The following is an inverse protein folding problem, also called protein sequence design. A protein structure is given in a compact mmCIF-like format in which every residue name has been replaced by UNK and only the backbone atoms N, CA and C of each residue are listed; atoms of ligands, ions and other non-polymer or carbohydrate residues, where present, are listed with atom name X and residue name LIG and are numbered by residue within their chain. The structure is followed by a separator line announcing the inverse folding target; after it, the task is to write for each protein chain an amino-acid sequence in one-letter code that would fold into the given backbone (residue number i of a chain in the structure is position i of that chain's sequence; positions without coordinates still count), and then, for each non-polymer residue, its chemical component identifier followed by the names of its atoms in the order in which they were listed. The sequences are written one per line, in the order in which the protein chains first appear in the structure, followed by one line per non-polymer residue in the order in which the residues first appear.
data_IF_389353629186
#
_entry.id   IF_389353629186
#
_cell.length_a   1.000
_cell.length_b   1.000
_cell.length_c   1.000
_cell.angle_alpha   90.00
_cell.angle_beta   90.00
_cell.angle_gamma   90.00
#
_symmetry.space_group_name_H-M   'P 1'
#
loop_
_entity.id
_entity.type
_entity.pdbx_description
1 polymer ?
#
# COMPACT_ATOMS: atom_id res chain seq x y z
N UNK A 1 0.93 -21.19 0.07
CA UNK A 1 -0.41 -20.90 0.15
C UNK A 1 -0.69 -21.17 2.01
N UNK A 2 -1.59 -20.07 2.33
CA UNK A 2 -1.71 -20.64 3.95
C UNK A 2 -2.99 -21.48 3.71
N UNK A 3 -3.78 -21.46 2.96
CA UNK A 3 -4.86 -22.45 2.76
C UNK A 3 -5.13 -22.41 1.43
N UNK A 4 -5.24 -24.29 1.22
CA UNK A 4 -4.84 -25.09 0.32
C UNK A 4 -6.58 -24.64 -0.64
N UNK A 5 -8.02 -24.58 -0.10
CA UNK A 5 -8.86 -24.29 -0.53
C UNK A 5 -9.33 -22.80 -1.16
N UNK A 6 -8.58 -22.12 -0.84
CA UNK A 6 -8.40 -20.79 -1.85
C UNK A 6 -7.52 -20.64 -2.99
N UNK A 7 -7.13 -21.84 -3.53
CA UNK A 7 -6.55 -22.09 -4.32
C UNK A 7 -7.84 -22.14 -5.95
N UNK A 8 -8.08 -20.86 -7.08
CA UNK A 8 -8.24 -20.81 -8.19
C UNK A 8 -8.58 -22.59 -8.76
N UNK A 9 -9.63 -22.74 -8.72
CA UNK A 9 -9.82 -23.83 -9.49
C UNK A 9 -8.87 -24.05 -10.65
N UNK A 10 -9.07 -23.25 -11.92
CA UNK A 10 -7.98 -23.27 -13.03
C UNK A 10 -6.41 -23.20 -12.77
N UNK A 11 -5.95 -22.90 -11.44
CA UNK A 11 -4.62 -23.25 -11.54
C UNK A 11 -4.43 -24.63 -10.85
N UNK A 12 -5.64 -25.27 -10.36
CA UNK A 12 -5.04 -26.49 -10.33
C UNK A 12 -4.80 -27.68 -11.33
N UNK A 13 -3.69 -28.39 -10.89
CA UNK A 13 -3.59 -29.59 -11.91
C UNK A 13 -2.84 -29.03 -12.85
N UNK A 14 -2.44 -27.36 -13.39
CA UNK A 14 -1.44 -26.60 -13.82
C UNK A 14 0.08 -27.41 -13.84
N UNK A 15 0.34 -28.42 -14.99
CA UNK A 15 1.95 -28.69 -14.67
C UNK A 15 3.11 -27.99 -14.13
N UNK A 16 3.17 -26.73 -14.39
CA UNK A 16 4.03 -25.78 -14.20
C UNK A 16 3.92 -24.67 -13.03
N UNK A 17 2.97 -25.02 -12.22
CA UNK A 17 2.23 -24.65 -11.26
C UNK A 17 2.67 -25.47 -10.05
N UNK A 18 3.13 -25.07 -8.83
CA UNK A 18 3.33 -26.08 -7.15
C UNK A 18 2.55 -25.06 -6.23
N UNK A 19 1.70 -25.67 -5.46
CA UNK A 19 1.01 -24.92 -3.91
C UNK A 19 1.81 -25.58 -3.04
N UNK A 20 2.57 -24.78 -2.95
CA UNK A 20 3.22 -25.41 -1.18
C UNK A 20 2.74 -24.78 -0.03
N UNK A 21 2.37 -25.27 1.17
CA UNK A 21 2.08 -24.93 2.19
C UNK A 21 3.30 -23.65 2.84
N UNK A 22 2.65 -22.74 3.47
CA UNK A 22 3.40 -21.69 3.92
C UNK A 22 4.28 -22.29 5.37
N UNK A 23 5.55 -22.11 5.20
CA UNK A 23 6.75 -22.00 6.36
C UNK A 23 6.60 -23.72 6.65
N UNK A 24 6.27 -24.76 5.70
CA UNK A 24 6.23 -25.85 5.33
C UNK A 24 7.63 -26.34 4.87
N UNK A 25 8.49 -27.90 4.65
CA UNK A 25 9.98 -28.12 4.23
C UNK A 25 10.05 -27.60 2.69
N UNK A 26 9.11 -27.83 2.32
CA UNK A 26 8.67 -27.46 0.43
C UNK A 26 9.36 -25.85 0.22
N UNK A 27 8.46 -25.22 1.12
CA UNK A 27 7.98 -23.94 1.21
C UNK A 27 9.74 -23.22 1.43
N UNK A 28 10.42 -23.76 2.62
CA UNK A 28 11.70 -23.49 2.90
C UNK A 28 12.98 -24.08 1.65
N UNK A 29 12.85 -25.10 1.18
CA UNK A 29 13.26 -25.54 0.36
C UNK A 29 13.08 -24.32 -1.45
N UNK A 30 11.88 -24.42 -1.63
CA UNK A 30 11.59 -23.35 -2.84
C UNK A 30 12.25 -21.66 -2.09
N UNK A 31 11.97 -21.26 -0.75
CA UNK A 31 12.83 -20.01 -1.15
C UNK A 31 14.23 -20.41 -1.11
N UNK A 32 14.66 -21.19 -0.63
CA UNK A 32 15.96 -21.34 -0.58
C UNK A 32 16.84 -21.57 -2.43
N UNK A 33 15.96 -21.91 -2.78
CA UNK A 33 16.22 -22.51 -4.26
C UNK A 33 16.36 -21.76 -5.24
N UNK A 34 15.39 -21.28 -5.10
CA UNK A 34 14.59 -20.67 -6.45
C UNK A 34 15.63 -19.08 -6.97
N UNK A 35 15.83 -19.13 -8.09
CA UNK A 35 16.49 -17.63 -9.04
C UNK A 35 15.77 -16.53 -8.56
N UNK A 36 14.69 -16.86 -8.71
CA UNK A 36 13.63 -15.94 -8.60
C UNK A 36 12.29 -15.42 -7.62
N UNK A 37 12.65 -14.47 -6.85
CA UNK A 37 11.56 -14.63 -5.86
C UNK A 37 10.22 -13.43 -6.46
N UNK A 38 9.39 -13.18 -5.86
CA UNK A 38 8.26 -12.01 -6.48
C UNK A 38 7.36 -12.36 -5.03
N UNK A 39 7.32 -10.74 -4.12
CA UNK A 39 6.66 -10.68 -3.57
C UNK A 39 5.88 -9.47 -3.21
N UNK A 40 4.88 -9.20 -2.63
CA UNK A 40 3.88 -8.07 -2.62
C UNK A 40 3.83 -7.44 -1.16
N UNK A 41 4.37 -8.53 -0.13
CA UNK A 41 4.56 -7.42 1.39
C UNK A 41 6.09 -8.28 2.12
N UNK A 42 5.92 -8.58 3.07
CA UNK A 42 8.04 -9.58 3.32
C UNK A 42 7.91 -10.80 3.59
N UNK A 43 8.91 -11.25 3.48
CA UNK A 43 9.44 -12.61 3.89
C UNK A 43 9.49 -12.71 5.56
N UNK A 44 9.16 -13.75 6.36
CA UNK A 44 9.45 -13.69 7.33
C UNK A 44 10.99 -13.34 7.49
N UNK A 45 11.20 -13.11 9.08
CA UNK A 45 12.52 -12.67 9.29
C UNK A 45 13.67 -13.69 9.41
N UNK A 46 13.39 -14.67 9.29
CA UNK A 46 14.34 -16.27 9.11
C UNK A 46 15.31 -15.71 7.50
N UNK A 47 14.25 -15.48 6.48
CA UNK A 47 14.49 -14.83 5.24
C UNK A 47 15.85 -13.97 4.87
N UNK A 48 16.94 -15.10 4.41
CA UNK A 48 17.87 -14.46 3.83
C UNK A 48 18.24 -14.65 2.28
N UNK A 49 18.37 -13.86 1.31
CA UNK A 49 18.14 -13.77 -0.03
C UNK A 49 19.77 -14.43 -0.32
N UNK A 50 19.86 -15.41 -1.01
CA UNK A 50 21.28 -15.61 -1.74
C UNK A 50 21.64 -14.92 -3.00
N UNK A 51 23.05 -14.28 -3.04
CA UNK A 51 23.64 -13.27 -3.80
C UNK A 51 22.91 -13.79 -5.60
N UNK A 52 22.68 -15.14 -5.80
CA UNK A 52 22.03 -15.36 -7.43
C UNK A 52 20.44 -15.41 -7.19
N UNK A 53 20.10 -14.84 -6.58
CA UNK A 53 18.54 -14.78 -6.07
C UNK A 53 18.37 -13.18 -6.78
N UNK A 54 17.17 -13.03 -7.95
CA UNK A 54 16.63 -11.80 -8.10
C UNK A 54 15.37 -11.57 -7.12
N UNK A 55 15.26 -10.69 -6.47
CA UNK A 55 13.94 -10.45 -5.55
C UNK A 55 13.34 -9.33 -5.60
N UNK A 56 11.66 -9.23 -6.33
CA UNK A 56 11.12 -8.72 -6.57
C UNK A 56 10.28 -8.14 -5.62
N UNK A 57 9.96 -6.81 -5.16
CA UNK A 57 9.28 -6.36 -3.99
C UNK A 57 8.34 -5.32 -4.76
N UNK A 58 6.79 -6.15 -5.39
CA UNK A 58 5.97 -5.65 -5.96
C UNK A 58 4.97 -4.49 -4.72
N UNK A 59 5.10 -4.19 -3.70
CA UNK A 59 4.74 -3.93 -2.99
C UNK A 59 2.87 -3.84 -3.03
N UNK A 60 1.90 -3.50 -2.58
CA UNK A 60 0.50 -3.80 -2.53
C UNK A 60 -0.27 -2.05 -2.41
N UNK A 61 0.52 -1.15 -3.31
CA UNK A 61 -0.56 0.10 -3.78
C UNK A 61 0.53 1.00 -2.90
N UNK A 62 -0.19 2.53 -3.38
CA UNK A 62 0.12 3.47 -2.87
C UNK A 62 -0.30 4.16 -1.31
N UNK A 63 0.63 3.93 -0.50
CA UNK A 63 0.33 4.12 1.03
C UNK A 63 -0.32 5.46 1.69
N UNK A 64 -1.21 5.55 1.53
CA UNK A 64 -1.92 6.91 2.20
C UNK A 64 -1.65 7.06 3.82
N UNK A 65 -1.60 5.77 4.66
CA UNK A 65 -1.12 5.80 5.71
C UNK A 65 0.16 5.88 5.60
N UNK A 66 0.52 6.41 6.80
CA UNK A 66 2.29 6.57 7.10
C UNK A 66 3.20 5.03 7.55
N UNK A 67 4.30 5.04 6.95
CA UNK A 67 5.02 3.29 6.89
C UNK A 67 6.15 4.19 7.68
N UNK A 68 7.13 3.04 7.62
CA UNK A 68 8.20 3.07 7.97
C UNK A 68 8.67 4.26 9.05
N UNK A 69 9.56 5.20 8.81
CA UNK A 69 10.15 6.09 10.21
C UNK A 69 8.71 7.21 10.61
N UNK A 70 7.89 7.53 9.40
CA UNK A 70 7.09 8.57 9.92
C UNK A 70 5.74 7.44 10.52
N UNK A 71 5.52 6.35 10.72
CA UNK A 71 4.93 5.78 11.52
C UNK A 71 4.46 5.93 12.52
N UNK A 72 3.10 6.72 13.13
CA UNK A 72 2.74 6.49 14.63
C UNK A 72 2.61 5.20 15.28
N UNK A 73 2.77 5.51 16.61
CA UNK A 73 2.82 3.99 17.32
C UNK A 73 3.61 2.70 17.53
N UNK A 74 3.68 2.09 17.23
CA UNK A 74 5.09 0.89 17.23
C UNK A 74 6.14 1.15 16.74
N UNK A 75 7.35 1.89 17.71
CA UNK A 75 8.66 2.11 16.73
C UNK A 75 9.43 1.00 16.43
N UNK A 76 9.81 1.09 15.28
CA UNK A 76 10.53 -0.09 14.90
C UNK A 76 9.45 -1.21 14.15
N UNK A 77 8.43 -1.07 14.61
CA UNK A 77 7.48 -2.29 13.83
C UNK A 77 7.47 -2.39 12.48
N UNK A 78 8.45 -1.90 11.83
CA UNK A 78 8.87 -1.84 10.41
C UNK A 78 9.47 -2.53 9.92
N UNK A 79 10.69 -3.10 11.23
CA UNK A 79 11.77 -3.57 10.95
C UNK A 79 11.70 -4.43 9.99
N UNK A 80 11.39 -5.60 9.94
CA UNK A 80 11.31 -6.53 9.14
C UNK A 80 10.76 -6.42 7.22
N UNK A 81 10.28 -5.33 7.34
CA UNK A 81 9.70 -4.77 5.92
C UNK A 81 10.82 -4.00 5.66
N UNK A 82 11.26 -3.06 6.77
CA UNK A 82 12.91 -2.88 5.93
C UNK A 82 13.78 -3.26 5.16
N UNK A 83 13.94 -4.50 6.30
CA UNK A 83 15.05 -5.22 6.01
C UNK A 83 14.32 -6.48 4.63
N UNK A 84 13.13 -6.43 4.45
CA UNK A 84 12.91 -7.03 3.05
C UNK A 84 13.26 -6.14 1.83
N UNK A 85 12.68 -4.99 2.16
CA UNK A 85 13.40 -3.87 1.27
C UNK A 85 14.66 -4.14 0.27
N UNK A 86 15.45 -4.17 2.03
CA UNK A 86 16.88 -3.79 1.59
C UNK A 86 17.40 -5.45 1.47
N UNK A 87 16.94 -6.63 1.00
CA UNK A 87 17.19 -7.67 0.54
C UNK A 87 16.50 -7.67 -1.05
N UNK A 88 16.29 -6.86 -1.19
CA UNK A 88 15.01 -6.73 -2.64
C UNK A 88 16.30 -6.60 -3.37
N UNK A 89 16.68 -6.96 -4.68
CA UNK A 89 17.22 -6.54 -5.91
C UNK A 89 16.31 -5.53 -6.65
N UNK A 90 15.55 -5.23 -6.71
CA UNK A 90 14.06 -4.68 -7.35
C UNK A 90 13.14 -4.22 -6.54
N UNK A 91 12.63 -2.72 -6.18
CA UNK A 91 11.39 -2.42 -5.61
C UNK A 91 10.80 -1.91 -6.67
N UNK A 92 9.34 -2.23 -6.52
CA UNK A 92 8.50 -1.80 -8.03
C UNK A 92 7.62 -0.73 -7.01
N UNK A 93 7.54 0.18 -7.29
CA UNK A 93 6.68 1.51 -7.15
C UNK A 93 5.56 2.17 -8.57
N UNK A 94 3.92 2.11 -7.83
CA UNK A 94 3.21 2.52 -8.72
C UNK A 94 3.80 4.20 -9.07
N UNK A 95 3.53 4.60 -7.92
CA UNK A 95 4.55 6.49 -8.14
C UNK A 95 5.42 6.58 -7.32
N UNK A 96 5.83 7.95 -7.56
CA UNK A 96 7.09 8.48 -6.54
C UNK A 96 6.76 8.64 -4.75
N UNK A 97 5.33 9.01 -4.89
CA UNK A 97 5.01 8.84 -3.31
C UNK A 97 5.39 7.69 -2.69
N UNK A 98 5.16 6.22 -3.31
CA UNK A 98 5.22 4.59 -3.07
C UNK A 98 7.02 4.72 -2.77
N UNK A 99 7.47 4.96 -3.94
CA UNK A 99 8.81 4.78 -4.32
C UNK A 99 9.75 5.79 -2.76
N UNK A 100 9.29 6.75 -2.64
CA UNK A 100 9.82 7.55 -1.21
C UNK A 100 9.49 6.47 -0.32
N UNK A 101 8.20 6.51 -0.03
CA UNK A 101 8.09 5.90 1.24
C UNK A 101 8.33 4.01 1.29
N UNK A 102 8.81 3.50 -0.13
CA UNK A 102 9.50 2.57 0.16
C UNK A 102 11.12 2.39 0.62
N UNK A 103 11.74 3.51 -0.29
CA UNK A 103 13.06 3.51 0.51
C UNK A 103 13.19 5.08 1.17
N UNK A 104 12.93 6.06 1.36
CA UNK A 104 13.75 6.94 2.20
C UNK A 104 12.65 7.22 3.72
N UNK A 105 11.66 6.65 3.56
CA UNK A 105 11.14 6.74 4.48
C UNK A 105 11.20 5.48 5.38
N UNK A 106 11.61 4.24 4.70
CA UNK A 106 12.56 3.49 5.81
C UNK A 106 13.81 3.27 5.80
N UNK A 107 14.50 4.06 5.77
CA UNK A 107 15.85 4.79 6.05
C UNK A 107 16.67 3.93 5.09
N UNK A 108 16.50 3.45 3.76
CA UNK A 108 17.21 2.99 2.56
C UNK A 108 18.23 3.63 2.24
N UNK A 109 18.11 5.08 1.66
CA UNK A 109 18.22 5.91 0.41
C UNK A 109 19.86 5.68 0.60
N UNK A 110 20.79 5.57 1.47
CA UNK A 110 21.97 5.34 1.59
C UNK A 110 22.67 3.48 1.52
N UNK A 111 21.96 3.04 1.73
CA UNK A 111 22.03 1.45 2.28
C UNK A 111 21.63 0.53 1.36
N UNK A 112 20.02 1.00 0.29
CA UNK A 112 19.75 0.06 -0.31
C UNK A 112 20.63 -0.21 -1.74
N UNK A 113 20.41 -1.37 -2.40
CA UNK A 113 21.64 -1.27 -3.85
C UNK A 113 21.00 -1.71 -4.63
N UNK A 114 19.88 -2.19 -4.36
CA UNK A 114 18.97 -2.60 -5.57
C UNK A 114 18.37 -1.80 -6.40
N UNK A 115 17.54 -1.95 -7.50
CA UNK A 115 17.05 -1.34 -8.48
C UNK A 115 15.77 -0.64 -7.60
N UNK A 116 14.95 0.74 -8.36
CA UNK A 116 13.35 1.10 -7.93
C UNK A 116 13.04 1.06 -9.75
N UNK A 117 11.54 0.52 -9.90
CA UNK A 117 11.11 0.83 -11.19
C UNK A 117 9.86 1.36 -10.50
N UNK A 118 9.16 2.40 -10.56
CA UNK A 118 8.24 3.59 -10.76
C UNK A 118 7.52 3.34 -12.03
N UNK A 119 6.63 2.55 -12.52
CA UNK A 119 6.04 1.77 -13.79
C UNK A 119 4.55 1.40 -13.54
N UNK A 120 3.90 1.83 -12.88
CA UNK A 120 2.31 1.81 -12.80
C UNK A 120 2.38 0.33 -11.93
N UNK A 121 0.85 0.23 -11.57
CA UNK A 121 0.51 -1.15 -10.70
C UNK A 121 -0.11 -2.32 -11.77
N UNK A 122 0.81 -3.24 -11.72
CA UNK A 122 0.33 -4.32 -12.25
C UNK A 122 -0.85 -5.13 -11.71
N UNK A 123 -1.28 -4.99 -10.91
CA UNK A 123 -2.81 -5.34 -10.62
C UNK A 123 -3.86 -4.83 -10.94
N UNK A 124 -3.66 -3.21 -11.67
CA UNK A 124 -4.63 -2.47 -12.21
C UNK A 124 -4.52 -2.56 -13.29
N UNK A 125 -3.98 -3.56 -14.02
CA UNK A 125 -4.11 -3.82 -15.88
C UNK A 125 -5.26 -4.37 -16.25
N UNK A 126 -5.93 -5.08 -15.18
CA UNK A 126 -6.57 -6.08 -15.07
C UNK A 126 -8.18 -4.93 -15.42
N UNK A 127 -8.33 -3.99 -14.43
CA UNK A 127 -8.98 -3.03 -14.20
C UNK A 127 -9.23 -2.19 -15.38
N UNK A 128 -7.92 -2.06 -15.70
CA UNK A 128 -7.86 -0.74 -17.14
C UNK A 128 -8.43 -1.58 -18.14
N UNK A 129 -8.16 -2.49 -18.92
CA UNK A 129 -8.49 -3.54 -19.98
C UNK A 129 -9.80 -4.08 -20.22
N UNK A 130 -10.78 -4.23 -18.89
CA UNK A 130 -11.42 -4.82 -19.22
C UNK A 130 -12.62 -4.29 -19.57
N UNK A 131 -13.17 -4.89 -20.59
CA UNK A 131 -14.02 -5.17 -21.59
C UNK A 131 -15.42 -4.85 -21.14
N UNK A 132 -16.52 -3.76 -22.11
CA UNK A 132 -17.66 -3.57 -21.77
C UNK A 132 -18.49 -4.88 -21.46
N UNK A 133 -18.43 -5.74 -21.99
CA UNK A 133 -19.18 -7.22 -22.01
C UNK A 133 -18.64 -7.57 -20.71
N UNK A 134 -17.51 -8.23 -19.91
CA UNK A 134 -16.80 -8.28 -18.75
C UNK A 134 -17.72 -7.28 -17.75
N UNK A 135 -17.42 -6.35 -18.03
CA UNK A 135 -17.68 -5.26 -16.89
C UNK A 135 -19.54 -5.65 -16.89
N UNK A 136 -20.32 -5.34 -17.56
CA UNK A 136 -21.72 -6.18 -17.61
C UNK A 136 -22.40 -7.20 -16.76
N UNK A 137 -20.91 -8.11 -17.38
CA UNK A 137 -21.16 -9.93 -16.63
C UNK A 137 -21.15 -9.28 -15.28
N UNK A 138 -19.75 -8.65 -14.80
CA UNK A 138 -19.84 -8.44 -13.18
C UNK A 138 -20.44 -7.62 -12.57
N UNK A 139 -21.39 -6.48 -13.11
CA UNK A 139 -22.41 -6.00 -12.48
C UNK A 139 -23.84 -6.85 -12.53
N UNK A 140 -23.79 -7.99 -13.30
CA UNK A 140 -24.89 -8.68 -12.84
C UNK A 140 -24.55 -9.71 -11.84
N UNK A 141 -23.48 -10.20 -11.70
CA UNK A 141 -23.19 -11.08 -10.46
C UNK A 141 -23.16 -10.17 -8.82
N UNK A 142 -22.87 -8.77 -8.66
CA UNK A 142 -23.44 -7.66 -8.30
C UNK A 142 -24.97 -7.47 -7.83
N UNK A 143 -25.55 -7.86 -8.60
CA UNK A 143 -27.20 -7.73 -8.74
C UNK A 143 -28.06 -6.51 -9.53
N UNK A 144 -26.65 -6.24 -10.11
CA UNK A 144 -27.05 -4.53 -11.38
C UNK A 144 -27.88 -5.27 -12.70
N UNK A 145 -28.96 -5.60 -13.01
CA UNK A 145 -29.37 -6.13 -14.17
C UNK A 145 -28.68 -5.52 -15.39
N UNK A 146 -28.59 -5.90 -16.39
CA UNK A 146 -28.13 -4.74 -17.94
C UNK A 146 -28.94 -4.06 -18.07
N UNK A 147 -30.66 -4.00 -17.66
CA UNK A 147 -31.39 -2.65 -18.10
C UNK A 147 -31.59 -2.08 -16.42
N UNK A 148 -31.00 -2.12 -15.56
CA UNK A 148 -31.08 -1.33 -14.52
C UNK A 148 -30.38 -0.14 -14.56
N UNK A 149 -30.88 0.84 -14.56
CA UNK A 149 -30.37 1.79 -14.79
C UNK A 149 -29.86 2.51 -13.12
N UNK A 150 -29.86 1.73 -12.86
CA UNK A 150 -28.87 2.31 -10.68
C UNK A 150 -27.57 2.25 -11.44
N UNK A 151 -27.15 3.25 -10.05
CA UNK A 151 -25.46 3.15 -10.39
C UNK A 151 -25.13 2.60 -9.41
N UNK A 152 -24.29 1.80 -9.51
CA UNK A 152 -23.29 0.82 -8.37
C UNK A 152 -22.39 1.91 -7.94
N UNK A 153 -22.38 1.59 -6.38
CA UNK A 153 -21.82 2.17 -5.22
C UNK A 153 -20.79 1.32 -4.40
N UNK A 154 -19.87 1.52 -4.44
CA UNK A 154 -18.89 0.45 -3.58
C UNK A 154 -18.67 1.36 -2.40
N UNK A 155 -19.01 0.65 -1.49
CA UNK A 155 -18.65 0.84 0.00
C UNK A 155 -17.71 0.46 0.52
N UNK A 156 -16.31 0.41 0.51
CA UNK A 156 -14.97 -0.04 0.79
C UNK A 156 -14.10 0.39 1.79
N UNK A 157 -14.44 0.63 3.43
CA UNK A 157 -13.56 1.38 4.22
C UNK A 157 -12.91 0.13 4.82
N UNK A 158 -11.95 1.18 5.37
CA UNK A 158 -10.51 0.70 6.59
C UNK A 158 -11.05 0.03 7.60
N UNK A 159 -10.73 -0.88 7.95
CA UNK A 159 -11.04 -1.74 8.82
C UNK A 159 -10.19 -0.52 10.41
N UNK A 160 -10.41 -0.95 11.48
CA UNK A 160 -10.27 -0.18 12.41
C UNK A 160 -9.63 -1.13 13.74
N UNK A 161 -9.19 -1.02 14.69
CA UNK A 161 -7.76 -1.39 15.64
C UNK A 161 -6.67 -1.71 15.21
N UNK A 162 -6.49 -2.51 16.37
CA UNK A 162 -4.78 -3.08 15.68
C UNK A 162 -4.62 -4.61 15.09
N UNK A 163 -3.92 -5.63 14.43
CA UNK A 163 -3.88 -6.54 14.02
C UNK A 163 -4.19 -7.10 15.60
N UNK A 164 -3.87 -6.91 16.19
CA UNK A 164 -4.10 -8.38 17.94
C UNK A 164 -5.71 -7.51 18.27
N UNK A 165 -5.96 -6.11 18.03
CA UNK A 165 -7.36 -6.31 18.48
C UNK A 165 -7.83 -5.34 17.54
N UNK A 166 -9.07 -6.27 16.77
CA UNK A 166 -9.74 -5.98 16.11
C UNK A 166 -11.34 -5.27 15.97
N UNK A 167 -11.60 -4.30 16.14
CA UNK A 167 -12.79 -3.34 16.42
C UNK A 167 -13.88 -3.57 15.42
N UNK A 168 -14.90 -3.85 15.45
CA UNK A 168 -15.64 -3.32 14.36
C UNK A 168 -17.24 -2.99 14.53
N UNK A 169 -17.52 -1.58 14.96
CA UNK A 169 -18.82 -0.88 15.33
C UNK A 169 -19.75 -1.65 14.08
N UNK A 170 -20.93 -2.39 14.85
CA UNK A 170 -21.67 -3.01 14.11
C UNK A 170 -22.83 -2.55 13.70
N UNK A 171 -23.36 -1.63 14.84
CA UNK A 171 -24.18 -0.07 14.58
C UNK A 171 -24.13 1.28 13.70
N UNK A 172 -22.72 1.16 13.66
CA UNK A 172 -22.17 2.35 12.57
C UNK A 172 -22.32 1.48 11.51
N UNK A 173 -21.67 0.86 11.57
CA UNK A 173 -21.57 -0.04 9.87
C UNK A 173 -23.14 0.18 9.36
N UNK A 174 -24.07 -0.72 9.94
CA UNK A 174 -25.64 -1.19 9.57
C UNK A 174 -25.98 0.31 9.27
N UNK A 175 -26.23 1.62 10.31
CA UNK A 175 -26.45 3.18 10.01
C UNK A 175 -25.60 3.62 8.27
N UNK A 176 -23.93 3.50 8.38
CA UNK A 176 -23.91 4.06 7.35
C UNK A 176 -24.43 3.22 6.44
N UNK A 177 -24.20 1.73 5.72
CA UNK A 177 -24.95 1.67 4.94
C UNK A 177 -26.22 1.71 4.53
N UNK A 178 -26.94 2.31 5.56
CA UNK A 178 -28.58 2.30 5.34
C UNK A 178 -29.16 3.69 4.73
N UNK A 179 -27.70 4.71 5.29
CA UNK A 179 -27.96 6.07 5.06
C UNK A 179 -27.55 6.24 3.80
N UNK A 180 -26.64 5.17 2.80
CA UNK A 180 -26.11 5.25 1.61
C UNK A 180 -27.45 4.44 0.59
N UNK A 181 -28.03 3.16 1.15
CA UNK A 181 -28.80 3.20 0.62
C UNK A 181 -30.56 3.56 0.61
N UNK A 182 -30.37 4.99 1.32
CA UNK A 182 -31.61 5.46 0.99
C UNK A 182 -32.15 6.36 0.11
N UNK A 183 -30.97 5.89 -1.03
CA UNK A 183 -31.30 6.77 -2.29
C UNK A 183 -31.86 5.45 -3.43
N UNK A 184 -33.01 5.66 -4.06
CA UNK A 184 -33.82 4.48 -5.34
C UNK A 184 -32.62 4.25 -6.41
N UNK A 185 -32.26 5.42 -6.80
CA UNK A 185 -30.97 5.48 -7.86
C UNK A 185 -29.84 4.98 -7.96
N UNK A 186 -29.54 4.55 -6.52
CA UNK A 186 -28.08 3.13 -6.29
C UNK A 186 -28.04 1.98 -5.86
N UNK A 187 -27.24 1.39 -6.37
CA UNK A 187 -27.22 -0.19 -5.74
C UNK A 187 -25.90 -0.05 -5.47
N UNK A 188 -25.87 0.00 -3.90
CA UNK A 188 -24.87 -0.25 -2.66
C UNK A 188 -24.13 -1.15 -2.45
N UNK A 189 -23.11 -1.66 -2.66
CA UNK A 189 -22.50 -2.90 -2.54
C UNK A 189 -21.41 -2.81 -1.25
N UNK A 190 -21.37 -3.50 -0.57
CA UNK A 190 -20.18 -3.39 0.47
C UNK A 190 -19.08 -4.36 -0.04
N UNK A 191 -17.72 -4.19 0.17
CA UNK A 191 -16.49 -4.61 0.47
C UNK A 191 -16.45 -4.96 1.93
N UNK A 192 -16.17 -5.61 2.34
CA UNK A 192 -15.69 -6.43 3.95
C UNK A 192 -14.08 -6.46 3.29
N UNK A 193 -13.65 -5.90 4.47
CA UNK A 193 -12.07 -5.66 4.71
C UNK A 193 -12.10 -7.73 5.14
N UNK A 194 -10.95 -8.66 4.28
CA UNK A 194 -10.73 -9.71 4.71
C UNK A 194 -10.47 -10.10 5.96
N UNK A 195 -10.16 -9.37 6.77
CA UNK A 195 -10.15 -9.33 8.73
C UNK A 195 -11.06 -9.16 9.36
N UNK A 196 -12.25 -8.81 8.78
CA UNK A 196 -13.32 -8.32 9.55
C UNK A 196 -14.53 -8.91 9.14
N UNK A 197 -14.28 -10.09 8.38
CA UNK A 197 -15.44 -10.76 7.46
C UNK A 197 -16.21 -11.48 8.56
N UNK A 198 -15.09 -12.29 9.71
CA UNK A 198 -15.52 -13.07 10.64
C UNK A 198 -16.65 -12.21 12.15
N UNK A 199 -16.27 -11.15 11.79
CA UNK A 199 -17.08 -9.74 12.59
C UNK A 199 -18.21 -9.69 12.30
N UNK A 200 -18.81 -10.12 11.02
CA UNK A 200 -19.87 -9.62 10.44
C UNK A 200 -20.81 -11.22 10.42
N UNK A 201 -20.18 -11.89 11.08
CA UNK A 201 -21.56 -13.21 11.47
C UNK A 201 -22.21 -12.92 12.13
N UNK A 202 -23.62 -13.11 11.55
CA UNK A 202 -25.08 -13.07 12.12
C UNK A 202 -25.21 -11.32 12.10
N UNK A 203 -24.59 -10.34 11.65
CA UNK A 203 -25.32 -9.01 11.13
C UNK A 203 -25.58 -9.25 10.05
N UNK A 204 -26.79 -8.73 10.13
CA UNK A 204 -28.14 -8.50 8.91
C UNK A 204 -27.90 -7.04 8.34
N UNK A 205 -27.06 -7.09 7.33
CA UNK A 205 -26.97 -5.80 6.44
C UNK A 205 -27.79 -5.39 5.27
N UNK A 206 -28.14 -3.84 5.45
CA UNK A 206 -29.04 -3.45 4.47
C UNK A 206 -28.98 -4.06 2.79
N UNK A 207 -27.66 -4.05 2.72
CA UNK A 207 -26.69 -4.08 0.94
C UNK A 207 -26.18 -5.52 1.32
N UNK A 208 -25.81 -5.85 -0.18
CA UNK A 208 -25.55 -6.90 -0.39
C UNK A 208 -23.71 -6.80 0.16
N UNK A 209 -23.34 -7.53 0.12
CA UNK A 209 -21.55 -7.71 0.60
C UNK A 209 -21.02 -8.68 -0.64
N UNK A 210 -20.39 -8.26 -1.22
CA UNK A 210 -19.20 -8.34 -2.49
C UNK A 210 -18.80 -9.97 -2.73
N UNK A 211 -19.08 -10.98 -3.50
CA UNK A 211 -18.68 -12.11 -2.88
C UNK A 211 -16.74 -12.28 -3.08
N UNK A 212 -16.58 -12.90 -2.03
CA UNK A 212 -15.08 -13.20 -2.21
C UNK A 212 -14.39 -13.48 -3.44
N UNK A 213 -14.90 -14.41 -4.53
CA UNK A 213 -14.17 -14.80 -5.53
C UNK A 213 -14.17 -13.61 -6.59
N UNK A 214 -14.70 -12.82 -6.06
CA UNK A 214 -14.86 -11.15 -7.56
C UNK A 214 -13.50 -10.62 -6.44
N UNK A 215 -12.44 -10.24 -7.75
CA UNK A 215 -11.15 -9.41 -7.20
C UNK A 215 -11.16 -8.09 -7.20
N UNK A 216 -10.62 -7.20 -6.30
CA UNK A 216 -11.49 -5.83 -5.51
C UNK A 216 -10.89 -5.06 -6.83
N UNK A 217 -9.72 -5.67 -7.80
CA UNK A 217 -9.36 -4.34 -8.68
C UNK A 217 -10.25 -4.65 -9.80
N UNK A 218 -10.68 -5.67 -10.44
CA UNK A 218 -12.17 -6.17 -10.87
C UNK A 218 -13.39 -5.31 -10.54
N UNK A 219 -13.37 -5.46 -9.17
CA UNK A 219 -14.47 -4.86 -9.08
C UNK A 219 -14.61 -3.18 -9.30
N UNK A 220 -13.57 -2.63 -9.06
CA UNK A 220 -13.35 -1.32 -9.69
C UNK A 220 -13.61 -0.94 -10.74
N UNK A 221 -13.48 -1.76 -11.84
CA UNK A 221 -13.92 -1.51 -12.91
C UNK A 221 -15.00 -1.17 -12.96
N UNK A 222 -16.46 -2.13 -12.31
CA UNK A 222 -17.13 -2.19 -12.57
C UNK A 222 -18.41 -0.97 -11.79
N UNK A 223 -17.46 -0.49 -11.07
CA UNK A 223 -18.34 0.79 -9.87
C UNK A 223 -18.52 2.26 -10.60
N UNK A 224 -19.44 2.66 -10.14
CA UNK A 224 -19.35 4.10 -10.80
C UNK A 224 -19.09 5.39 -9.87
N UNK A 225 -19.72 4.70 -8.23
CA UNK A 225 -18.47 5.66 -7.49
C UNK A 225 -18.10 4.75 -6.45
N UNK A 226 -17.19 5.18 -5.63
CA UNK A 226 -16.65 4.31 -5.06
C UNK A 226 -16.68 5.53 -3.78
N UNK A 227 -16.95 4.89 -2.28
CA UNK A 227 -17.05 5.41 -1.27
C UNK A 227 -15.78 4.85 -0.09
N UNK A 228 -14.89 5.64 0.22
CA UNK A 228 -13.75 4.81 0.82
C UNK A 228 -13.35 6.13 2.34
N UNK A 229 -12.58 5.49 3.69
CA UNK A 229 -11.94 6.36 4.01
C UNK A 229 -10.32 6.37 3.64
N UNK A 230 -9.30 6.05 4.84
CA UNK A 230 -8.01 6.18 4.78
C UNK A 230 -7.45 4.93 3.94
N UNK A 231 -8.35 4.18 2.74
CA UNK A 231 -7.64 2.91 1.91
C UNK A 231 -6.61 3.63 1.09
N UNK A 232 -5.73 2.98 0.69
CA UNK A 232 -5.19 2.99 -0.81
C UNK A 232 -5.96 2.85 -2.07
N UNK A 233 -7.00 2.14 -1.52
CA UNK A 233 -7.87 1.51 -2.62
C UNK A 233 -8.49 3.10 -3.62
N UNK A 234 -8.43 4.18 -2.76
CA UNK A 234 -8.42 5.21 -3.45
C UNK A 234 -8.09 5.40 -5.02
N UNK A 235 -6.56 5.06 -4.62
CA UNK A 235 -5.78 5.46 -5.49
C UNK A 235 -5.44 4.13 -6.32
N UNK A 236 -5.98 3.33 -6.72
CA UNK A 236 -6.47 2.16 -7.53
C UNK A 236 -7.70 2.38 -8.17
N UNK A 237 -8.55 3.29 -7.63
CA UNK A 237 -9.87 3.87 -8.20
C UNK A 237 -9.61 4.91 -9.28
N UNK A 238 -8.75 5.89 -8.52
CA UNK A 238 -8.58 7.38 -9.43
C UNK A 238 -8.20 6.52 -11.34
N UNK A 239 -7.77 6.15 -11.76
CA UNK A 239 -7.25 5.60 -13.32
C UNK A 239 -8.70 5.20 -13.79
N UNK A 240 -9.61 5.12 -12.89
CA UNK A 240 -11.20 5.07 -13.25
C UNK A 240 -12.00 6.06 -14.41
N UNK A 241 -11.28 7.36 -13.55
CA UNK A 241 -11.70 8.90 -13.77
C UNK A 241 -12.91 8.92 -13.17
N UNK A 242 -13.86 8.29 -12.11
CA UNK A 242 -14.88 8.41 -11.63
C UNK A 242 -14.99 8.62 -10.18
N UNK A 243 -15.88 8.82 -9.43
CA UNK A 243 -16.40 10.11 -8.57
C UNK A 243 -16.01 9.01 -7.56
N UNK A 244 -15.09 9.74 -6.48
CA UNK A 244 -14.95 9.40 -4.68
C UNK A 244 -15.43 9.94 -4.12
N UNK A 245 -16.05 9.29 -2.77
CA UNK A 245 -16.80 9.82 -1.71
C UNK A 245 -15.81 9.87 -0.23
N UNK A 246 -15.01 10.53 0.21
CA UNK A 246 -14.00 10.12 1.12
C UNK A 246 -14.77 10.18 2.82
N UNK A 247 -15.42 9.70 3.17
CA UNK A 247 -16.30 8.95 4.25
C UNK A 247 -14.73 9.58 5.51
N UNK A 248 -15.03 9.97 6.45
CA UNK A 248 -14.13 10.52 6.59
C UNK A 248 -14.34 10.65 8.56
N UNK A 249 -15.10 10.47 8.87
CA UNK A 249 -16.09 10.59 10.33
C UNK A 249 -15.00 10.61 11.39
N UNK A 250 -14.05 10.16 11.47
CA UNK A 250 -13.22 10.09 12.45
C UNK A 250 -11.82 10.31 12.08
N UNK A 251 -11.64 11.37 11.65
CA UNK A 251 -10.30 11.69 10.53
C UNK A 251 -9.26 12.70 12.11
N UNK A 252 -9.92 12.92 13.22
CA UNK A 252 -8.68 13.56 14.04
C UNK A 252 -7.92 12.02 14.76
N UNK A 253 -9.46 11.37 14.99
CA UNK A 253 -8.72 9.97 15.92
C UNK A 253 -7.73 9.26 15.01
N UNK A 254 -8.21 9.14 14.01
CA UNK A 254 -6.94 8.10 12.81
C UNK A 254 -5.76 8.46 12.69
N UNK A 255 -5.71 10.04 12.46
CA UNK A 255 -4.36 11.17 12.15
C UNK A 255 -3.60 10.63 13.12
N UNK A 256 -4.14 10.78 14.70
CA UNK A 256 -3.64 10.86 15.78
C UNK A 256 -3.12 9.48 15.88
N UNK A 257 -3.85 8.48 16.00
CA UNK A 257 -3.33 6.97 16.43
C UNK A 257 -2.19 6.36 14.54
N UNK A 258 -2.61 6.70 13.65
CA UNK A 258 -2.09 5.76 12.24
C UNK A 258 -0.96 7.36 11.71
N UNK A 259 -1.22 8.18 11.70
CA UNK A 259 -0.79 9.25 10.33
C UNK A 259 -1.05 9.14 9.31
N UNK A 260 -0.80 10.20 8.38
CA UNK A 260 -1.53 10.10 6.91
C UNK A 260 -0.06 11.15 6.33
N UNK A 261 0.21 10.31 5.06
CA UNK A 261 1.26 11.02 4.20
C UNK A 261 0.59 12.12 3.64
N UNK A 262 -0.88 12.43 3.29
CA UNK A 262 -1.01 13.32 2.69
C UNK A 262 -2.55 14.23 3.34
N UNK A 263 -2.73 15.32 3.52
CA UNK A 263 -3.89 15.62 4.11
C UNK A 263 -4.77 15.58 3.77
N UNK A 264 -6.40 15.12 3.73
CA UNK A 264 -7.54 14.68 3.33
C UNK A 264 -7.89 15.79 1.96
N UNK A 265 -7.61 17.01 2.45
CA UNK A 265 -8.20 18.38 1.40
C UNK A 265 -6.62 17.61 -0.27
N UNK A 266 -5.50 17.39 0.28
CA UNK A 266 -4.72 17.23 -1.05
C UNK A 266 -5.27 15.75 -1.62
N UNK A 267 -6.50 15.09 -1.26
CA UNK A 267 -6.61 13.88 -1.63
C UNK A 267 -7.66 14.18 -2.77
N UNK A 268 -7.84 13.64 -3.74
CA UNK A 268 -8.47 13.69 -4.68
C UNK A 268 -9.96 12.69 -3.92
N UNK A 269 -11.42 13.90 -4.24
CA UNK A 269 -12.06 12.81 -3.60
C UNK A 269 -13.31 13.88 -3.05
N UNK A 270 -14.40 13.86 -3.06
CA UNK A 270 -15.32 14.92 -2.64
C UNK A 270 -15.29 14.63 -0.72
N UNK A 271 -14.78 15.07 -0.10
CA UNK A 271 -15.09 14.82 1.69
C UNK A 271 -15.93 15.28 2.20
N UNK A 272 -16.63 13.90 2.61
CA UNK A 272 -17.76 13.53 3.79
C UNK A 272 -17.57 12.93 5.26
N UNK A 273 -17.90 14.08 6.18
CA UNK A 273 -16.98 13.99 7.40
C UNK A 273 -19.27 13.36 8.50
N UNK A 274 -19.94 13.57 8.38
CA UNK A 274 -21.04 13.01 9.11
C UNK A 274 -21.31 12.03 7.58
N UNK A 275 -22.16 11.14 8.92
CA UNK A 275 -23.61 10.26 7.86
C UNK A 275 -24.36 10.62 7.80
N UNK A 276 -25.19 11.63 8.33
CA UNK A 276 -26.24 12.44 7.61
C UNK A 276 -25.94 12.99 5.90
N UNK A 277 -24.71 13.41 5.53
CA UNK A 277 -24.37 13.64 4.30
C UNK A 277 -24.07 12.84 3.47
N UNK A 278 -24.04 11.30 3.95
CA UNK A 278 -23.58 10.45 2.96
C UNK A 278 -24.63 10.33 1.60
N UNK A 279 -25.75 10.43 2.28
CA UNK A 279 -26.84 10.19 1.09
C UNK A 279 -26.61 11.36 -0.14
N UNK A 280 -26.64 12.39 0.09
CA UNK A 280 -26.19 13.95 -0.57
C UNK A 280 -25.03 13.61 -1.45
N UNK A 281 -23.77 13.37 -0.74
CA UNK A 281 -22.76 13.35 -0.97
C UNK A 281 -22.34 12.41 -1.98
N UNK A 282 -23.00 11.15 -1.79
CA UNK A 282 -23.00 10.27 -3.41
C UNK A 282 -23.81 11.01 -4.53
N UNK A 283 -25.07 11.80 -4.01
CA UNK A 283 -25.99 12.26 -4.98
C UNK A 283 -25.18 13.53 -5.67
N UNK A 284 -24.20 14.10 -5.81
CA UNK A 284 -23.35 15.01 -5.87
C UNK A 284 -21.97 14.51 -6.47
N UNK A 285 -21.46 13.33 -6.15
CA UNK A 285 -20.73 12.23 -6.51
C UNK A 285 -21.26 11.81 -8.08
N UNK A 286 -22.29 11.40 -8.22
CA UNK A 286 -23.15 11.04 -9.40
C UNK A 286 -23.28 12.33 -10.59
N UNK A 287 -23.32 13.45 -9.90
CA UNK A 287 -23.61 14.36 -10.86
C UNK A 287 -22.24 14.72 -11.07
N UNK A 288 -20.94 14.22 -11.05
CA UNK A 288 -19.71 14.61 -11.21
C UNK A 288 -18.70 15.00 -10.03
N UNK A 289 -19.32 15.35 -9.48
CA UNK A 289 -18.23 15.80 -8.33
C UNK A 289 -17.39 14.72 -7.48
N UNK A 290 -16.12 15.37 -7.09
CA UNK A 290 -15.10 14.15 -6.50
C UNK A 290 -14.42 13.10 -7.83
N UNK A 291 -14.11 13.81 -8.79
CA UNK A 291 -13.88 13.34 -10.21
C UNK A 291 -12.43 13.64 -9.98
N UNK A 292 -11.19 13.07 -9.92
CA UNK A 292 -9.82 13.05 -9.72
C UNK A 292 -9.33 14.29 -10.80
N UNK A 293 -8.52 15.85 -10.53
CA UNK A 293 -8.62 16.31 -11.65
C UNK A 293 -6.64 15.82 -12.35
N UNK A 294 -7.01 16.21 -13.77
CA UNK A 294 -5.83 15.27 -14.26
C UNK A 294 -4.40 16.15 -13.34
N UNK A 295 -3.97 16.71 -12.75
CA UNK A 295 -2.93 17.03 -11.64
C UNK A 295 -2.69 15.95 -10.82
N UNK A 296 -3.86 15.47 -10.23
CA UNK A 296 -3.72 13.82 -9.16
C UNK A 296 -4.00 12.62 -10.09
N UNK A 297 -4.04 12.72 -11.32
CA UNK A 297 -3.44 11.22 -12.32
C UNK A 297 -2.67 11.28 -12.21
N UNK A 298 -2.06 13.20 -12.32
CA UNK A 298 -0.70 13.06 -13.18
C UNK A 298 0.69 12.09 -12.15
N UNK A 299 0.27 13.28 -10.36
CA UNK A 299 0.83 12.91 -9.41
C UNK A 299 0.94 11.33 -9.22
N UNK A 300 -0.13 10.46 -9.13
CA UNK A 300 -0.75 9.62 -8.18
C UNK A 300 -0.65 7.77 -9.19
N UNK A 301 -1.18 8.45 -10.72
CA UNK A 301 -1.06 6.92 -11.64
C UNK A 301 -0.36 7.66 -12.83
N UNK A 302 0.57 8.34 -13.05
CA UNK A 302 1.27 8.79 -13.95
C UNK A 302 1.67 7.41 -15.26
N UNK A 303 1.57 6.32 -14.72
CA UNK A 303 1.89 4.92 -15.65
C UNK A 303 0.74 4.25 -15.76
N UNK A 304 -0.58 4.80 -15.41
CA UNK A 304 -1.21 3.35 -15.54
C UNK A 304 -2.03 3.38 -16.80
N UNK A 305 -1.74 2.88 -17.34
CA UNK A 305 -2.36 2.66 -18.53
C UNK A 305 -2.35 0.83 -19.28
N UNK A 306 -2.38 0.22 -18.57
CA UNK A 306 -2.80 -1.27 -18.45
C UNK A 306 -2.07 -2.09 -18.83
N UNK A 307 -0.65 -1.44 -18.75
CA UNK A 307 0.72 -2.06 -19.52
C UNK A 307 2.28 -2.38 -18.18
N UNK A 308 1.57 -2.14 -17.02
CA UNK A 308 2.54 -2.23 -15.62
C UNK A 308 3.24 -3.61 -15.34
N UNK A 309 1.91 -4.30 -15.99
CA UNK A 309 2.73 -6.02 -15.77
C UNK A 309 3.53 -6.45 -16.99
N UNK A 310 3.27 -5.69 -17.75
CA UNK A 310 4.20 -5.97 -19.30
C UNK A 310 5.92 -5.22 -19.06
N UNK A 311 5.68 -4.20 -18.68
CA UNK A 311 7.01 -3.10 -18.30
C UNK A 311 7.58 -4.13 -17.17
N UNK A 312 7.65 -4.32 -16.38
CA UNK A 312 7.71 -4.62 -14.94
C UNK A 312 8.17 -6.26 -15.13
N UNK A 313 7.60 -6.99 -15.87
CA UNK A 313 8.12 -8.31 -16.33
C UNK A 313 9.47 -7.82 -17.55
N UNK A 314 9.52 -7.24 -18.12
CA UNK A 314 10.55 -6.97 -18.96
C UNK A 314 12.02 -6.88 -18.30
N UNK A 315 11.57 -5.34 -17.64
CA UNK A 315 12.82 -4.93 -16.29
C UNK A 315 13.06 -6.19 -15.87
N UNK A 316 12.50 -6.95 -15.16
CA UNK A 316 13.02 -7.48 -14.14
C UNK A 316 13.54 -8.63 -14.74
N UNK A 317 12.68 -9.64 -15.44
CA UNK A 317 13.17 -10.50 -15.93
C UNK A 317 14.72 -11.01 -17.41
N UNK A 318 13.90 -9.72 -18.43
CA UNK A 318 14.89 -9.67 -19.75
C UNK A 318 15.74 -8.44 -19.24
N UNK A 319 15.98 -8.03 -18.09
CA UNK A 319 16.81 -6.50 -17.91
C UNK A 319 16.61 -5.61 -18.77
N UNK A 320 15.81 -5.77 -19.60
CA UNK A 320 15.20 -4.58 -20.56
C UNK A 320 14.87 -2.77 -19.87
N UNK A 321 15.48 -1.93 -20.06
CA UNK A 321 15.77 -1.27 -19.01
C UNK A 321 14.98 0.59 -20.03
N UNK A 322 14.87 0.10 -21.16
CA UNK A 322 14.10 0.92 -22.20
C UNK A 322 13.21 0.89 -22.09
N UNK A 323 12.67 1.90 -21.36
CA UNK A 323 11.21 1.99 -21.30
C UNK A 323 10.34 3.01 -21.74
N UNK A 324 11.27 4.33 -22.23
CA UNK A 324 11.15 5.39 -22.72
C UNK A 324 10.30 6.46 -21.65
N UNK A 325 9.32 7.45 -21.53
CA UNK A 325 8.90 8.11 -21.10
C UNK A 325 7.79 6.86 -19.71
N UNK A 326 7.56 5.57 -20.16
CA UNK A 326 7.01 4.91 -19.60
C UNK A 326 7.26 4.61 -17.87
N UNK A 327 8.37 4.67 -17.85
CA UNK A 327 8.77 4.07 -16.42
C UNK A 327 10.20 4.97 -16.14
N UNK A 328 10.22 5.31 -14.31
CA UNK A 328 11.68 5.66 -14.37
C UNK A 328 12.23 4.05 -13.26
N UNK A 329 13.30 3.80 -13.88
CA UNK A 329 14.13 3.21 -13.64
C UNK A 329 15.27 4.07 -12.73
N UNK A 330 15.74 3.22 -11.54
CA UNK A 330 17.01 4.13 -11.14
C UNK A 330 17.64 3.26 -10.57
N UNK A 331 18.69 2.85 -10.33
CA UNK A 331 19.86 1.95 -10.23
C UNK A 331 21.06 2.37 -9.05
N UNK A 332 20.31 2.24 -7.70
CA UNK A 332 21.33 2.37 -6.45
C UNK A 332 22.39 2.31 -6.12
N UNK A 333 22.77 1.12 -6.98
CA UNK A 333 24.31 0.74 -6.84
C UNK A 333 25.20 1.55 -8.00
N UNK A 334 24.88 2.23 -8.58
CA UNK A 334 25.45 2.97 -9.73
C UNK A 334 24.99 4.67 -9.59
N UNK A 335 24.37 4.84 -8.90
CA UNK A 335 24.00 6.67 -8.56
C UNK A 335 24.94 6.74 -7.27
N UNK A 336 25.65 7.60 -7.82
CA UNK A 336 26.82 8.31 -6.48
C UNK A 336 25.95 8.73 -5.42
N UNK A 337 25.65 8.75 -4.39
CA UNK A 337 25.16 9.26 -3.58
C UNK A 337 24.76 11.09 -3.10
N UNK A 338 25.31 11.55 -4.24
CA UNK A 338 25.31 12.72 -4.76
C UNK A 338 24.85 13.58 -6.12
N UNK A 339 24.06 13.62 -6.43
CA UNK A 339 23.39 14.16 -8.57
C UNK A 339 24.57 15.13 -8.78
N UNK A 340 25.98 15.35 -8.40
CA UNK A 340 26.91 16.21 -9.32
C UNK A 340 28.28 16.15 -9.13
N UNK A 341 28.12 14.87 -8.77
CA UNK A 341 29.30 13.82 -9.62
C UNK A 341 30.96 14.42 -8.44
N UNK A 342 30.47 15.02 -7.44
CA UNK A 342 31.65 15.70 -6.55
C UNK A 342 31.56 14.45 -5.09
N UNK A 343 32.05 13.99 -4.55
CA UNK A 343 32.55 12.97 -3.32
C UNK A 343 31.92 12.18 -3.86
N UNK A 344 32.06 10.64 -3.01
CA UNK A 344 31.48 9.87 -2.10
C UNK A 344 31.51 10.62 -1.08
N UNK A 345 30.11 10.36 -0.23
CA UNK A 345 29.71 10.78 0.97
C UNK A 345 30.36 9.71 2.47
N UNK A 346 31.03 10.37 2.70
CA UNK A 346 31.84 9.19 3.54
C UNK A 346 31.00 8.58 4.69
N UNK A 347 30.80 7.06 4.40
CA UNK A 347 29.74 6.38 5.25
C UNK A 347 30.34 6.11 6.72
N UNK A 348 29.24 6.88 8.10
CA UNK A 348 29.69 6.49 9.21
C UNK A 348 28.65 5.73 10.32
N UNK A 349 28.76 4.48 10.62
CA UNK A 349 28.31 3.61 11.02
C UNK A 349 28.53 3.81 13.12
N UNK A 350 27.57 4.44 13.30
CA UNK A 350 27.32 4.22 14.78
C UNK A 350 26.43 3.28 15.55
N UNK A 351 26.72 3.00 16.75
CA UNK A 351 25.99 2.20 17.68
C UNK A 351 25.38 2.73 18.87
N UNK A 352 24.27 2.90 19.46
CA UNK A 352 23.69 3.45 20.40
C UNK A 352 22.71 3.26 21.04
N UNK A 353 22.36 2.87 22.06
CA UNK A 353 21.61 2.37 23.35
C UNK A 353 20.67 3.27 23.38
N UNK A 354 20.21 4.39 23.26
CA UNK A 354 19.21 5.50 23.13
C UNK A 354 18.80 5.57 24.76
N UNK A 355 20.13 5.59 25.89
CA UNK A 355 19.86 5.74 26.85
C UNK A 355 19.82 7.30 27.34
N UNK A 356 18.37 8.25 27.71
CA UNK A 356 18.53 9.57 27.86
C UNK A 356 19.51 9.73 28.54
N UNK A 357 20.48 9.80 28.51
CA UNK A 357 21.87 10.63 29.27
C UNK A 357 23.05 11.68 28.60
N UNK A 358 23.81 12.22 29.01
CA UNK A 358 24.87 13.03 28.34
C UNK A 358 25.59 12.11 26.98
N UNK A 359 25.44 11.39 26.84
CA UNK A 359 26.42 10.38 25.78
C UNK A 359 25.16 10.54 24.75
N UNK A 360 23.70 10.22 24.95
CA UNK A 360 22.62 10.50 23.87
C UNK A 360 22.76 12.06 23.61
N UNK A 361 22.71 12.69 24.52
CA UNK A 361 22.85 14.20 24.44
C UNK A 361 23.89 14.80 22.94
N UNK A 362 24.95 14.09 23.38
CA UNK A 362 26.34 14.07 22.78
C UNK A 362 26.36 13.89 21.02
N UNK A 363 25.68 12.73 21.18
CA UNK A 363 25.18 12.15 19.78
C UNK A 363 24.11 12.62 18.89
N UNK A 364 23.27 13.20 19.25
CA UNK A 364 22.13 14.16 18.94
C UNK A 364 22.99 15.28 18.04
N UNK A 365 24.16 15.91 19.25
CA UNK A 365 24.15 17.39 18.84
C UNK A 365 25.89 17.07 17.83
N UNK A 366 26.51 15.58 17.66
CA UNK A 366 27.22 15.60 16.73
C UNK A 366 26.16 14.79 15.47
N UNK A 367 25.40 14.13 15.26
CA UNK A 367 24.40 14.26 14.37
C UNK A 367 23.73 15.09 13.65
N UNK A 368 23.47 16.52 14.61
CA UNK A 368 23.19 17.16 14.00
C UNK A 368 23.96 18.22 13.45
N UNK A 369 25.46 18.54 13.69
CA UNK A 369 26.12 19.32 13.23
C UNK A 369 26.65 18.47 12.07
N UNK A 370 26.66 17.46 11.54
CA UNK A 370 27.25 16.64 10.34
C UNK A 370 26.56 16.77 9.10
N UNK A 371 27.81 17.60 8.38
CA UNK A 371 27.09 17.69 6.96
C UNK A 371 26.43 16.86 6.02
N UNK A 372 25.63 16.20 5.19
CA UNK A 372 24.82 15.58 4.87
C UNK A 372 25.00 15.31 3.86
N UNK A 373 25.73 16.30 3.46
CA UNK A 373 26.11 16.15 1.78
C UNK A 373 27.77 15.94 1.96
N UNK A 374 28.18 15.35 2.62
CA UNK A 374 29.88 14.99 2.97
C UNK A 374 29.60 13.44 3.56
N UNK A 375 28.35 13.50 4.42
CA UNK A 375 28.71 11.87 5.32
C UNK A 375 27.52 11.11 5.13
N UNK A 376 27.04 10.07 4.40
CA UNK A 376 26.13 9.16 5.03
C UNK A 376 25.89 8.38 6.51
N UNK A 377 24.90 8.86 7.30
CA UNK A 377 25.09 8.51 8.69
C UNK A 377 24.25 7.24 8.59
N UNK A 378 24.70 6.45 9.02
CA UNK A 378 23.98 4.96 9.27
C UNK A 378 23.74 4.34 11.15
N UNK A 379 22.52 4.23 11.76
CA UNK A 379 22.53 3.97 13.22
C UNK A 379 21.93 3.14 13.54
N UNK A 380 22.99 1.83 14.20
CA UNK A 380 22.75 0.14 14.72
C UNK A 380 22.02 0.96 15.88
N UNK A 381 20.69 0.22 16.07
CA UNK A 381 19.65 0.19 17.50
C UNK A 381 19.58 -1.20 17.80
N UNK A 382 19.22 -1.42 18.92
CA UNK A 382 18.28 -2.79 18.74
C UNK A 382 17.37 -2.68 18.95
N UNK A 383 16.40 -3.33 18.53
CA UNK A 383 14.83 -2.99 18.34
C UNK A 383 14.39 -3.49 20.09
N UNK A 384 14.51 -4.28 20.75
CA UNK A 384 14.21 -5.12 21.80
C UNK A 384 14.36 -4.29 23.04
N UNK A 385 15.27 -3.24 22.72
CA UNK A 385 16.24 -1.93 23.72
C UNK A 385 14.56 -0.72 23.34
N UNK A 386 14.12 -0.80 22.76
CA UNK A 386 13.07 0.53 22.35
C UNK A 386 11.80 0.39 22.70
N UNK A 387 11.33 -1.29 21.96
CA UNK A 387 10.07 -1.12 22.19
C UNK A 387 9.02 -1.23 23.57
N UNK A 388 9.85 -1.29 24.81
CA UNK A 388 9.15 -1.10 26.02
C UNK A 388 9.49 0.03 26.79
N UNK A 389 10.26 1.16 26.27
CA UNK A 389 10.80 2.30 26.50
C UNK A 389 10.69 3.64 25.77
N UNK A 390 9.47 4.21 26.41
CA UNK A 390 9.29 5.71 26.14
C UNK A 390 9.96 6.93 26.07
N UNK A 391 11.37 6.33 27.58
CA UNK A 391 12.09 7.94 27.07
C UNK A 391 13.35 7.48 26.21
N UNK A 392 13.96 6.26 26.00
CA UNK A 392 14.46 5.74 24.60
C UNK A 392 13.68 6.38 23.61
N UNK A 393 12.59 5.75 23.05
CA UNK A 393 11.70 6.23 22.00
C UNK A 393 11.96 7.64 21.63
N UNK A 394 11.90 8.43 22.95
CA UNK A 394 11.32 9.96 22.72
C UNK A 394 13.05 10.11 21.98
N UNK A 395 14.30 9.85 22.41
CA UNK A 395 15.36 10.16 21.87
C UNK A 395 15.78 9.49 20.41
N UNK A 396 15.38 8.71 20.07
CA UNK A 396 14.94 8.21 18.77
C UNK A 396 14.60 9.22 17.99
N UNK A 397 13.26 9.72 18.53
CA UNK A 397 12.63 10.19 17.59
C UNK A 397 12.79 11.45 17.38
N UNK A 398 14.00 12.07 17.87
CA UNK A 398 14.59 13.35 17.98
C UNK A 398 16.01 13.25 16.79
N UNK A 399 16.01 12.20 16.41
CA UNK A 399 17.20 11.82 15.39
C UNK A 399 17.15 12.96 14.07
N UNK A 400 18.12 13.26 13.75
CA UNK A 400 17.78 14.34 12.00
C UNK A 400 17.57 13.27 11.31
N UNK A 401 17.00 13.92 10.21
CA UNK A 401 15.92 13.14 9.09
C UNK A 401 17.37 12.65 7.81
N UNK A 402 18.69 13.08 8.32
CA UNK A 402 19.26 12.88 7.15
C UNK A 402 20.17 11.26 8.07
N UNK A 403 19.94 10.64 9.26
CA UNK A 403 20.83 9.52 10.01
C UNK A 403 19.28 8.57 9.72
#
# INVERSE_FOLDING_TARGET
VNDLGAIPADLLGRRNVVFVPLHSTEYMQYLATAGYLVNNVSFAPYFVRRREQRYLNTWHGTPFKTLGRSMRGGLLDYENLQRNFQLSTTLMAPNELTRWALVEDHDLLDVYRGRTIVAGSPRLDTSLTMSAQERTALRGRLGLAEDDERRLVLFAPTWRGGVSKRELDREALVADLTAMASRDDVLVVYRAHRLSEKLLAGVDLPVSVVPKDIDTNELLAAVDVLVTDYSSILFDFLPQKRSIVLYMHDIEEYRAERGLYLDPEEVPGLACYDRAELASAIGRALAGEGVAPQKALDRYCPYEDGQASSRLARAFFDDDLDHGRQAIIRDHALEPASGDGSRRRRTLLFHASMIPNGIASALLALLEALDPDLYSVNLIVEPSVLRNNEDRQEIFRRLPRHV
#
